data_IF_125080609951
#
_entry.id   IF_125080609951
#
_cell.length_a   1.000
_cell.length_b   1.000
_cell.length_c   1.000
_cell.angle_alpha   90.00
_cell.angle_beta   90.00
_cell.angle_gamma   90.00
#
_symmetry.space_group_name_H-M   'P 1'
#
loop_
_entity.id
_entity.type
_entity.pdbx_description
1 polymer ?
#
# COMPACT_ATOMS: atom_id res chain seq x y z
N UNK A 1 -28.62 63.44 24.60
CA UNK A 1 -28.64 62.70 25.11
C UNK A 1 -28.00 61.29 24.84
N UNK A 2 -26.93 61.06 24.89
CA UNK A 2 -25.71 59.66 24.41
C UNK A 2 -26.09 58.88 24.77
N UNK A 3 -25.80 57.73 24.00
CA UNK A 3 -25.12 56.31 24.11
C UNK A 3 -25.82 55.25 24.91
N UNK A 4 -25.85 53.89 24.44
CA UNK A 4 -25.15 53.50 23.28
C UNK A 4 -25.29 51.98 22.99
N UNK A 5 -25.27 51.43 21.93
CA UNK A 5 -24.56 49.93 21.91
C UNK A 5 -25.29 48.72 21.73
N UNK A 6 -24.93 47.77 20.96
CA UNK A 6 -24.86 46.61 20.26
C UNK A 6 -26.33 45.21 20.42
N UNK A 7 -26.88 45.17 18.86
CA UNK A 7 -26.93 44.34 18.86
C UNK A 7 -26.65 44.03 17.22
N UNK A 8 -25.31 43.43 17.08
CA UNK A 8 -25.08 42.08 16.72
C UNK A 8 -25.57 41.86 15.17
N UNK A 9 -24.53 42.17 14.17
CA UNK A 9 -24.10 41.48 12.93
C UNK A 9 -23.93 40.19 13.41
N UNK A 10 -24.69 39.00 12.72
CA UNK A 10 -24.52 37.84 13.15
C UNK A 10 -23.65 37.74 11.40
N UNK A 11 -22.58 37.94 11.57
CA UNK A 11 -21.42 37.38 11.33
C UNK A 11 -21.88 36.04 10.09
N UNK A 12 -21.90 36.45 8.98
CA UNK A 12 -21.36 35.48 7.51
C UNK A 12 -20.68 34.17 8.32
N UNK A 13 -22.13 33.40 8.22
CA UNK A 13 -21.30 31.73 9.02
C UNK A 13 -21.02 31.26 7.06
N UNK A 14 -19.87 31.63 6.70
CA UNK A 14 -19.35 31.02 5.47
C UNK A 14 -19.50 29.38 6.15
N UNK A 15 -19.31 28.79 4.63
CA UNK A 15 -19.37 27.39 4.99
C UNK A 15 -18.50 26.43 5.76
N UNK A 16 -19.11 25.84 7.06
CA UNK A 16 -17.90 25.33 7.69
C UNK A 16 -17.35 24.60 6.96
N UNK A 17 -15.99 25.13 6.96
CA UNK A 17 -15.16 24.27 6.12
C UNK A 17 -15.09 22.95 6.56
N UNK A 18 -15.88 22.24 5.87
CA UNK A 18 -15.37 20.40 6.27
C UNK A 18 -14.33 20.11 6.11
N UNK A 19 -13.34 20.70 7.20
CA UNK A 19 -11.81 19.81 7.34
C UNK A 19 -12.47 18.14 6.94
N UNK A 20 -12.47 17.76 5.63
CA UNK A 20 -12.24 16.60 5.25
C UNK A 20 -10.43 16.51 5.48
N UNK A 21 -10.05 15.79 6.35
CA UNK A 21 -8.92 14.63 7.14
C UNK A 21 -8.31 14.34 5.23
N UNK A 22 -7.94 14.36 4.61
CA UNK A 22 -7.61 13.47 3.07
C UNK A 22 -7.59 12.28 3.84
N UNK A 23 -8.35 11.73 3.12
CA UNK A 23 -8.12 9.84 3.43
C UNK A 23 -7.31 9.43 3.81
N UNK A 24 -6.32 9.97 2.95
CA UNK A 24 -4.50 8.86 3.67
C UNK A 24 -3.93 9.77 4.30
N UNK A 25 -4.39 10.97 5.47
CA UNK A 25 -3.37 11.51 6.09
C UNK A 25 -2.92 10.92 7.47
N UNK A 26 -3.73 10.06 7.64
CA UNK A 26 -2.88 8.95 8.49
C UNK A 26 -2.08 7.75 7.90
N UNK A 27 -1.38 7.58 6.74
CA UNK A 27 -0.46 6.94 6.09
C UNK A 27 0.59 7.58 6.45
N UNK A 28 0.90 8.79 6.09
CA UNK A 28 1.64 10.04 7.08
C UNK A 28 2.20 9.45 8.68
N UNK A 29 1.40 9.20 9.24
CA UNK A 29 1.38 8.61 10.66
C UNK A 29 2.49 7.45 10.91
N UNK A 30 2.80 6.65 9.22
CA UNK A 30 3.39 5.45 9.52
C UNK A 30 4.66 5.53 8.73
N UNK A 31 5.13 6.64 8.58
CA UNK A 31 6.21 7.57 7.84
C UNK A 31 6.37 7.88 6.14
N UNK A 32 5.12 8.21 6.01
CA UNK A 32 5.00 8.36 4.28
C UNK A 32 5.60 9.52 4.56
N UNK A 33 6.31 10.44 3.42
CA UNK A 33 6.40 11.99 3.25
C UNK A 33 5.32 12.74 2.90
N UNK A 34 5.23 13.97 3.53
CA UNK A 34 3.79 14.30 3.62
C UNK A 34 3.30 14.71 1.55
N UNK A 35 4.28 15.26 0.91
CA UNK A 35 4.06 14.95 -0.56
C UNK A 35 4.04 13.77 -1.42
N UNK A 36 4.32 12.75 -0.73
CA UNK A 36 3.46 11.38 -1.19
C UNK A 36 1.67 11.63 -0.31
N UNK A 37 1.91 11.64 0.54
CA UNK A 37 0.36 11.71 1.41
C UNK A 37 -0.62 12.74 0.63
N UNK A 38 -0.46 13.63 0.16
CA UNK A 38 -0.77 14.47 -0.80
C UNK A 38 -0.85 14.25 -2.11
N UNK A 39 -0.45 13.64 -2.38
CA UNK A 39 -0.39 13.44 -4.04
C UNK A 39 -1.28 12.30 -4.20
N UNK A 40 -1.17 11.29 -2.82
CA UNK A 40 -1.88 10.56 -2.95
C UNK A 40 -3.72 10.54 -2.29
N UNK A 41 -3.53 11.25 -2.04
CA UNK A 41 -4.92 12.13 -1.84
C UNK A 41 -5.63 12.70 -2.52
N UNK A 42 -4.55 13.68 -3.98
CA UNK A 42 -5.56 14.12 -5.31
C UNK A 42 -5.39 12.92 -6.25
N UNK A 43 -4.76 11.48 -5.86
CA UNK A 43 -5.12 10.92 -6.87
C UNK A 43 -5.15 9.26 -6.07
N UNK A 44 -6.53 9.53 -5.62
CA UNK A 44 -6.95 7.94 -5.05
C UNK A 44 -6.74 6.60 -6.20
N UNK A 45 -7.44 6.55 -7.40
CA UNK A 45 -7.05 5.55 -8.40
C UNK A 45 -4.95 5.50 -8.15
N UNK A 46 -4.16 6.40 -8.13
CA UNK A 46 -2.93 5.98 -8.25
C UNK A 46 -2.45 5.26 -6.78
N UNK A 47 -2.72 5.11 -5.99
CA UNK A 47 -2.93 4.69 -4.77
C UNK A 47 -3.30 3.05 -4.88
N UNK A 48 -4.10 2.75 -5.38
CA UNK A 48 -5.13 1.57 -5.59
C UNK A 48 -4.04 0.92 -6.31
N UNK A 49 -3.75 1.68 -7.66
CA UNK A 49 -2.64 0.77 -8.91
C UNK A 49 -1.45 0.06 -7.95
N UNK A 50 -0.61 1.60 -7.20
CA UNK A 50 0.14 1.04 -6.59
C UNK A 50 0.21 -0.48 -5.56
N UNK A 51 -1.24 -0.40 -4.93
CA UNK A 51 -1.32 -1.89 -4.15
C UNK A 51 -1.35 -2.91 -5.14
N UNK A 52 -1.96 -2.50 -6.41
CA UNK A 52 -2.15 -4.11 -7.10
C UNK A 52 -0.69 -4.52 -7.80
N UNK A 53 -0.03 -3.20 -7.90
CA UNK A 53 1.28 -3.73 -8.71
C UNK A 53 1.98 -4.77 -7.61
N UNK A 54 2.11 -3.50 -5.90
CA UNK A 54 2.61 -4.26 -5.22
C UNK A 54 2.21 -5.99 -4.81
N UNK A 55 0.96 -6.12 -4.98
CA UNK A 55 0.16 -7.50 -5.05
C UNK A 55 0.98 -8.28 -5.91
N UNK A 56 0.30 -7.72 -6.98
CA UNK A 56 0.83 -8.99 -8.62
C UNK A 56 2.31 -8.85 -8.38
N UNK A 57 3.35 -8.61 -8.09
CA UNK A 57 5.09 -8.33 -8.11
C UNK A 57 5.11 -9.36 -6.76
N UNK A 58 4.22 -9.35 -5.91
CA UNK A 58 4.40 -10.51 -4.78
C UNK A 58 4.00 -11.82 -4.98
N UNK A 59 2.70 -11.96 -5.38
CA UNK A 59 2.19 -12.97 -6.18
C UNK A 59 3.18 -13.83 -7.32
N UNK A 60 3.77 -13.45 -8.19
CA UNK A 60 4.63 -13.08 -8.93
C UNK A 60 6.01 -14.10 -8.35
N UNK A 61 6.32 -13.18 -7.88
CA UNK A 61 7.62 -13.65 -6.74
C UNK A 61 7.36 -15.30 -6.03
N UNK A 62 6.48 -15.32 -5.55
CA UNK A 62 6.22 -16.28 -4.82
C UNK A 62 5.75 -17.71 -5.74
N UNK A 63 5.18 -16.92 -7.15
CA UNK A 63 4.85 -18.12 -7.98
C UNK A 63 6.37 -18.30 -8.74
N UNK A 64 7.00 -17.82 -9.06
CA UNK A 64 8.72 -17.73 -9.64
C UNK A 64 9.14 -18.71 -8.38
N UNK A 65 9.28 -18.34 -6.89
CA UNK A 65 9.86 -19.37 -6.04
C UNK A 65 9.14 -20.61 -5.91
N UNK A 66 8.38 -20.78 -6.29
CA UNK A 66 7.01 -22.27 -6.28
C UNK A 66 7.51 -22.81 -7.05
N UNK A 67 7.69 -22.20 -8.48
CA UNK A 67 8.64 -23.22 -9.72
C UNK A 67 9.64 -23.47 -9.48
N UNK A 68 10.79 -22.72 -8.69
CA UNK A 68 12.04 -23.03 -8.29
C UNK A 68 12.19 -24.01 -7.75
N UNK A 69 10.94 -24.49 -6.69
CA UNK A 69 11.41 -25.00 -5.47
C UNK A 69 10.85 -26.37 -6.15
N UNK A 70 9.69 -26.47 -7.00
CA UNK A 70 9.42 -27.53 -7.82
C UNK A 70 10.07 -28.03 -8.68
N UNK A 71 10.48 -27.47 -9.21
CA UNK A 71 11.76 -27.74 -10.76
C UNK A 71 12.99 -28.38 -10.07
N UNK A 72 14.24 -27.90 -8.92
CA UNK A 72 14.51 -28.49 -7.80
C UNK A 72 14.19 -29.55 -7.51
N UNK A 73 13.31 -30.08 -7.01
CA UNK A 73 12.66 -31.31 -6.39
C UNK A 73 13.10 -32.59 -7.71
N UNK A 74 12.28 -32.24 -9.09
CA UNK A 74 12.78 -33.63 -9.66
C UNK A 74 14.32 -34.36 -9.59
N UNK A 75 15.26 -33.01 -9.63
CA UNK A 75 16.36 -33.08 -9.97
C UNK A 75 17.07 -33.63 -8.84
N UNK A 76 16.65 -32.92 -8.08
CA UNK A 76 17.48 -33.20 -6.89
C UNK A 76 16.96 -35.29 -6.17
N UNK A 77 15.47 -35.47 -6.49
CA UNK A 77 15.58 -36.72 -6.84
C UNK A 77 15.74 -37.91 -7.50
N UNK A 78 16.01 -37.68 -8.58
CA UNK A 78 17.27 -38.04 -9.78
C UNK A 78 18.36 -38.25 -9.39
N UNK A 79 18.74 -36.95 -8.66
CA UNK A 79 20.46 -37.01 -8.53
C UNK A 79 20.69 -38.22 -6.70
N UNK A 80 19.54 -38.20 -6.20
CA UNK A 80 19.27 -39.26 -5.30
C UNK A 80 19.40 -40.99 -5.62
N UNK A 81 18.94 -40.91 -6.72
CA UNK A 81 18.11 -42.21 -7.20
C UNK A 81 19.26 -42.89 -7.87
N UNK A 82 20.35 -41.89 -8.88
CA UNK A 82 21.64 -42.22 -9.00
C UNK A 82 22.38 -42.66 -8.15
N UNK A 83 22.32 -41.68 -6.75
CA UNK A 83 23.74 -41.73 -5.38
C UNK A 83 23.11 -43.25 -4.69
N UNK A 84 21.92 -43.98 -4.76
CA UNK A 84 21.45 -45.03 -4.00
C UNK A 84 21.50 -46.47 -5.11
N UNK A 85 21.80 -46.17 -6.01
CA UNK A 85 21.92 -47.11 -7.08
C UNK A 85 23.75 -47.52 -6.83
N UNK A 86 24.04 -48.20 -5.83
CA UNK A 86 25.28 -48.94 -5.85
C UNK A 86 26.09 -49.76 -7.07
N UNK A 87 26.52 -48.85 -7.55
CA UNK A 87 27.27 -49.66 -8.69
C UNK A 87 27.32 -51.57 -8.41
N UNK A 88 26.44 -51.88 -9.10
CA UNK A 88 26.42 -53.46 -9.05
C UNK A 88 27.51 -54.23 -10.12
N UNK A 89 28.26 -55.01 -8.93
CA UNK A 89 29.60 -55.12 -9.63
C UNK A 89 29.02 -56.24 -11.11
#
# INVERSE_FOLDING_TARGET
MASPNARQNPEQKGPAKQKNMGQFDWIGGIGATPQAVAALNDQPILFTILLIVLLAVTLQGVLLWYIHYATLKPEQKAKKDKKKKPAKK
#
